data_IF_415568499053
#
_entry.id   IF_415568499053
#
_cell.length_a   1.000
_cell.length_b   1.000
_cell.length_c   1.000
_cell.angle_alpha   90.00
_cell.angle_beta   90.00
_cell.angle_gamma   90.00
#
_symmetry.space_group_name_H-M   'P 1'
#
loop_
_entity.id
_entity.type
_entity.pdbx_description
1 polymer ?
#
# COMPACT_ATOMS: atom_id res chain seq x y z
N UNK A 1 13.76 -6.86 2.87
CA UNK A 1 13.91 -6.05 4.42
C UNK A 1 12.84 -4.57 3.58
N UNK A 2 11.49 -4.74 4.64
CA UNK A 2 10.89 -2.95 3.82
C UNK A 2 11.23 -1.92 4.99
N UNK A 3 11.68 -0.71 4.86
CA UNK A 3 12.31 0.13 5.59
C UNK A 3 11.41 1.59 4.99
N UNK A 4 10.81 2.40 6.38
CA UNK A 4 10.33 3.33 6.22
C UNK A 4 10.92 4.55 6.89
N UNK A 5 11.03 5.99 5.57
CA UNK A 5 11.61 7.17 6.53
C UNK A 5 10.32 8.09 6.19
N UNK A 6 10.55 9.37 6.84
CA UNK A 6 9.25 9.91 6.72
C UNK A 6 9.35 11.02 4.91
N UNK A 7 10.30 10.97 4.67
CA UNK A 7 10.64 11.46 3.04
C UNK A 7 10.72 10.23 1.80
N UNK A 8 10.79 8.90 2.17
CA UNK A 8 10.28 7.46 1.61
C UNK A 8 10.46 6.62 2.29
N UNK A 9 10.57 5.22 1.25
CA UNK A 9 10.79 4.18 1.72
C UNK A 9 11.37 3.25 0.73
N UNK A 10 12.43 2.26 0.98
CA UNK A 10 13.21 1.75 0.78
C UNK A 10 13.20 -0.23 0.73
N UNK A 11 13.35 -1.15 -0.25
CA UNK A 11 13.75 -2.30 0.15
C UNK A 11 15.16 -2.65 0.35
N UNK A 12 15.31 -3.02 0.99
CA UNK A 12 16.76 -3.55 1.42
C UNK A 12 16.88 -4.66 1.76
N UNK A 13 18.21 -5.13 0.96
CA UNK A 13 18.78 -6.91 1.38
C UNK A 13 19.23 -7.14 2.31
N UNK A 14 18.61 -8.28 3.10
CA UNK A 14 18.86 -8.58 4.35
C UNK A 14 20.63 -8.43 4.78
N UNK A 15 21.11 -9.69 3.30
CA UNK A 15 22.58 -9.97 3.78
C UNK A 15 23.62 -8.58 4.01
N UNK A 16 23.60 -7.53 3.01
CA UNK A 16 24.39 -7.03 2.63
C UNK A 16 24.10 -5.45 3.20
N UNK A 17 22.40 -5.59 3.60
CA UNK A 17 22.14 -3.67 4.02
C UNK A 17 21.70 -3.20 2.99
N UNK A 18 22.09 -3.38 1.43
CA UNK A 18 22.15 -2.90 -0.02
C UNK A 18 20.73 -2.39 -0.59
N UNK A 19 20.58 -1.16 -0.20
CA UNK A 19 19.00 -0.76 -0.72
C UNK A 19 18.96 -1.48 -2.06
N UNK A 20 17.98 -1.84 -2.71
CA UNK A 20 17.21 -2.51 -4.29
C UNK A 20 16.80 -1.65 -4.43
N UNK A 21 15.62 -1.16 -3.76
CA UNK A 21 14.95 -0.38 -4.52
C UNK A 21 14.31 0.97 -3.53
N UNK A 22 15.00 2.16 -3.95
CA UNK A 22 14.45 3.45 -3.14
C UNK A 22 13.69 4.58 -3.80
N UNK A 23 12.41 4.82 -2.92
CA UNK A 23 11.36 5.58 -3.55
C UNK A 23 11.13 6.79 -2.86
N UNK A 24 11.03 7.81 -3.35
CA UNK A 24 11.13 9.52 -2.80
C UNK A 24 9.21 9.41 -2.48
N UNK A 25 9.33 10.25 -1.32
CA UNK A 25 7.11 10.67 -0.93
C UNK A 25 7.16 12.01 -0.82
N UNK A 26 6.48 12.51 -1.64
CA UNK A 26 6.15 14.24 -1.36
C UNK A 26 5.44 14.14 -0.29
N UNK A 27 4.69 13.02 0.15
CA UNK A 27 3.65 13.25 1.71
C UNK A 27 4.32 12.43 2.37
N UNK A 28 4.76 12.28 3.91
CA UNK A 28 5.11 11.49 4.78
C UNK A 28 4.73 10.43 5.11
N UNK A 29 5.67 9.42 4.87
CA UNK A 29 5.27 8.10 4.88
C UNK A 29 5.57 7.51 6.30
N UNK A 30 4.31 7.21 7.01
CA UNK A 30 3.84 6.69 8.56
C UNK A 30 3.97 5.14 8.38
N UNK A 31 4.04 4.53 8.04
CA UNK A 31 3.90 3.02 7.97
C UNK A 31 3.86 2.14 6.42
N UNK A 32 4.44 1.10 6.61
CA UNK A 32 4.54 0.14 5.56
C UNK A 32 4.55 -1.80 6.10
N UNK A 33 4.19 -2.02 4.57
CA UNK A 33 4.30 -3.88 4.73
C UNK A 33 4.51 -3.88 3.41
N UNK A 34 5.56 -5.43 3.38
CA UNK A 34 5.55 -6.50 1.95
C UNK A 34 4.02 -7.00 1.77
N UNK A 35 3.47 -6.84 1.20
CA UNK A 35 1.99 -7.26 0.76
C UNK A 35 1.84 -8.60 -0.46
N UNK A 36 2.91 -8.39 -1.03
CA UNK A 36 2.93 -9.41 -2.15
C UNK A 36 4.25 -9.38 -2.78
N UNK A 37 4.86 -10.66 -3.16
CA UNK A 37 6.74 -10.68 -3.73
C UNK A 37 7.05 -9.58 -4.08
N UNK A 38 6.10 -8.98 -4.77
CA UNK A 38 6.42 -7.80 -5.97
C UNK A 38 5.29 -6.51 -5.45
N UNK A 39 5.21 -6.53 -4.36
CA UNK A 39 4.32 -5.58 -4.23
C UNK A 39 4.05 -4.52 -2.62
N UNK A 40 4.19 -3.33 -2.25
CA UNK A 40 4.37 -2.96 -0.86
C UNK A 40 3.16 -2.17 -0.77
N UNK A 41 2.25 -2.11 0.45
CA UNK A 41 1.40 -1.01 0.93
C UNK A 41 2.17 0.17 1.86
N UNK A 42 2.45 1.34 1.53
CA UNK A 42 3.22 2.02 2.32
C UNK A 42 1.81 3.10 2.54
N UNK A 43 1.37 3.71 3.84
CA UNK A 43 0.50 4.47 4.44
C UNK A 43 1.16 5.80 4.75
N UNK A 44 0.60 6.68 4.37
CA UNK A 44 0.90 8.20 4.50
C UNK A 44 0.39 9.09 5.14
N UNK A 45 0.83 9.78 5.82
CA UNK A 45 0.26 11.50 6.92
C UNK A 45 -1.12 11.87 6.68
N UNK A 46 -1.53 11.72 5.20
CA UNK A 46 -3.07 12.57 4.43
C UNK A 46 -4.10 11.17 4.62
N UNK A 47 -3.74 9.96 5.78
CA UNK A 47 -4.85 9.20 5.29
C UNK A 47 -4.90 8.31 4.12
N UNK A 48 -4.12 8.43 3.02
CA UNK A 48 -3.89 7.30 2.16
C UNK A 48 -2.88 6.39 2.29
N UNK A 49 -3.45 5.07 1.74
CA UNK A 49 -2.98 3.93 1.50
C UNK A 49 -2.41 3.69 0.13
N UNK A 50 -1.18 3.36 -0.33
CA UNK A 50 -0.58 3.27 -1.40
C UNK A 50 -0.12 1.85 -1.57
N UNK A 51 -0.40 1.30 -2.71
CA UNK A 51 -0.17 -0.04 -3.04
C UNK A 51 0.84 0.21 -4.59
N UNK A 52 2.45 -0.25 -4.38
CA UNK A 52 3.45 0.00 -5.24
C UNK A 52 3.44 -1.12 -5.69
N UNK A 53 3.73 -1.26 -7.24
CA UNK A 53 4.27 -2.66 -7.73
C UNK A 53 5.79 -2.20 -7.74
N UNK A 54 6.47 -3.19 -7.19
CA UNK A 54 8.44 -3.44 -7.73
C UNK A 54 8.57 -4.25 -8.97
N UNK A 55 9.65 -3.40 -9.15
CA UNK A 55 10.30 -3.80 -10.83
C UNK A 55 10.79 -5.34 -10.55
N UNK A 56 10.39 -6.25 -10.98
CA UNK A 56 10.66 -7.36 -11.16
C UNK A 56 12.14 -7.90 -11.53
N UNK A 57 12.86 -6.84 -12.11
CA UNK A 57 14.20 -7.12 -12.25
C UNK A 57 15.35 -6.61 -11.27
N UNK A 58 14.64 -5.88 -10.46
CA UNK A 58 15.36 -5.55 -8.99
C UNK A 58 15.04 -6.69 -7.92
N UNK A 59 13.85 -7.87 -8.33
CA UNK A 59 14.02 -8.74 -7.12
C UNK A 59 14.49 -9.92 -7.23
N UNK A 60 14.93 -10.59 -6.18
CA UNK A 60 15.95 -11.30 -5.74
C UNK A 60 15.40 -12.81 -4.82
N UNK A 61 15.72 -13.78 -4.97
CA UNK A 61 15.33 -14.94 -3.88
C UNK A 61 14.49 -15.77 -5.00
N UNK A 62 14.52 -17.00 -3.74
CA UNK A 62 14.12 -18.17 -4.26
C UNK A 62 12.51 -18.14 -4.84
N UNK A 63 11.92 -17.73 -4.23
CA UNK A 63 10.19 -17.05 -4.43
C UNK A 63 9.95 -16.34 -5.50
N UNK A 64 10.93 -15.42 -5.84
CA UNK A 64 10.87 -14.38 -7.17
C UNK A 64 10.93 -15.80 -8.28
N UNK A 65 12.26 -16.26 -8.25
CA UNK A 65 12.61 -17.12 -9.29
C UNK A 65 11.40 -18.40 -9.20
N UNK A 66 11.11 -18.69 -8.64
CA UNK A 66 9.45 -19.98 -8.32
C UNK A 66 8.30 -19.25 -8.95
N UNK A 67 7.94 -17.71 -8.96
CA UNK A 67 6.85 -17.00 -9.35
C UNK A 67 7.13 -16.28 -10.66
N UNK A 68 8.15 -15.84 -11.25
CA UNK A 68 8.58 -15.32 -12.05
C UNK A 68 9.54 -15.87 -12.96
N UNK A 69 10.26 -17.22 -12.74
CA UNK A 69 11.11 -17.15 -13.54
C UNK A 69 12.63 -16.80 -13.15
N UNK A 70 13.70 -17.34 -13.31
CA UNK A 70 15.06 -16.80 -13.31
C UNK A 70 15.26 -15.55 -14.01
N UNK A 71 14.48 -15.00 -14.66
CA UNK A 71 15.15 -13.30 -15.35
C UNK A 71 13.65 -12.44 -15.14
N UNK A 72 13.06 -12.42 -14.08
CA UNK A 72 11.83 -11.63 -13.87
C UNK A 72 11.64 -9.82 -14.90
N UNK A 73 10.77 -10.05 -15.68
CA UNK A 73 10.34 -9.01 -16.23
C UNK A 73 9.70 -7.76 -15.65
N UNK A 74 10.06 -6.37 -15.49
CA UNK A 74 9.00 -5.06 -15.37
C UNK A 74 7.77 -5.22 -15.88
N UNK A 75 6.79 -4.83 -15.17
CA UNK A 75 5.13 -5.13 -15.70
C UNK A 75 5.78 -3.49 -15.62
N UNK A 76 5.20 -3.38 -17.65
CA UNK A 76 5.43 -2.18 -18.47
C UNK A 76 6.32 -1.74 -19.12
N UNK A 77 7.54 -2.50 -18.59
CA UNK A 77 8.73 -2.22 -18.87
C UNK A 77 9.03 -1.08 -17.73
N UNK A 78 8.22 -0.48 -16.19
CA UNK A 78 8.98 0.55 -15.27
C UNK A 78 10.27 -0.05 -14.62
N UNK A 79 10.84 0.87 -15.02
CA UNK A 79 12.54 0.19 -13.52
C UNK A 79 12.25 0.85 -12.53
N UNK A 80 11.13 1.57 -12.09
CA UNK A 80 11.05 2.25 -10.77
C UNK A 80 9.42 1.81 -10.13
N UNK A 81 9.27 2.02 -8.69
CA UNK A 81 7.97 1.48 -8.27
C UNK A 81 6.98 2.61 -8.97
N UNK A 82 5.93 1.75 -8.99
CA UNK A 82 4.97 2.85 -9.67
C UNK A 82 3.63 2.38 -8.73
N UNK A 83 2.54 3.26 -9.05
CA UNK A 83 1.38 2.93 -7.80
C UNK A 83 0.63 2.04 -8.79
N UNK A 84 0.26 1.12 -8.24
CA UNK A 84 -0.83 -0.45 -8.43
C UNK A 84 -2.12 0.38 -7.95
N UNK A 85 -2.27 0.38 -6.80
CA UNK A 85 -3.66 0.99 -6.31
C UNK A 85 -3.33 1.82 -5.57
N UNK A 86 -4.39 3.01 -4.74
CA UNK A 86 -4.74 3.98 -4.13
C UNK A 86 -5.71 4.11 -3.29
N UNK A 87 -5.95 3.80 -1.72
CA UNK A 87 -7.30 3.32 -0.88
C UNK A 87 -6.74 4.72 -0.35
N UNK A 88 -8.12 5.70 -0.29
CA UNK A 88 -7.64 6.98 0.34
C UNK A 88 -9.01 6.61 1.54
N UNK A 89 -8.77 7.21 2.85
CA UNK A 89 -9.87 7.64 4.00
C UNK A 89 -11.03 7.73 3.87
N UNK A 90 -11.54 7.19 4.23
CA UNK A 90 -13.26 7.57 3.98
C UNK A 90 -13.44 9.15 5.01
N UNK A 91 -13.61 10.39 3.82
CA UNK A 91 -14.66 11.03 4.84
C UNK A 91 -15.32 10.63 5.06
N UNK A 92 -15.73 10.48 6.62
CA UNK A 92 -16.69 10.12 7.25
C UNK A 92 -17.95 11.61 7.53
N UNK A 93 -18.77 10.91 6.61
CA UNK A 93 -19.79 12.31 6.68
C UNK A 93 -20.42 12.22 7.69
N UNK A 94 -19.96 13.60 8.82
CA UNK A 94 -21.06 12.85 9.82
C UNK A 94 -22.48 12.35 9.86
N UNK A 95 -22.99 11.03 9.51
CA UNK A 95 -24.46 10.33 9.90
C UNK A 95 -25.25 11.80 10.99
N UNK A 96 -26.09 12.89 9.89
CA UNK A 96 -26.70 13.49 10.56
C UNK A 96 -28.38 12.43 10.27
N UNK A 97 -28.69 12.01 11.92
CA UNK A 97 -29.70 11.30 12.38
C UNK A 97 -30.60 12.19 12.02
N UNK A 98 -31.46 12.15 10.99
CA UNK A 98 -32.68 12.65 11.41
C UNK A 98 -33.43 11.91 11.79
N UNK A 99 -33.79 12.18 13.11
CA UNK A 99 -35.14 11.78 13.55
C UNK A 99 -36.57 11.93 13.19
N UNK A 100 -36.72 11.43 12.21
CA UNK A 100 -38.43 10.47 11.81
C UNK A 100 -39.06 10.30 13.13
N UNK A 101 -38.93 11.07 13.95
CA UNK A 101 -40.81 10.86 14.97
C UNK A 101 -41.52 9.94 14.27
N UNK A 102 -41.33 8.41 14.51
CA UNK A 102 -43.03 7.57 14.29
C UNK A 102 -43.65 7.82 15.13
N UNK A 103 -44.94 7.78 15.53
CA UNK A 103 -45.64 7.82 15.77
C UNK A 103 -46.57 6.30 16.35
N UNK A 104 -46.16 5.47 17.54
CA UNK A 104 -46.51 4.84 18.45
C UNK A 104 -48.00 4.09 18.08
N UNK A 105 -47.77 3.19 17.00
CA UNK A 105 -48.87 2.08 16.99
C UNK A 105 -49.33 1.92 18.50
N UNK A 106 -50.93 2.69 18.83
CA UNK A 106 -51.82 1.61 19.82
C UNK A 106 -52.56 0.22 20.07
N UNK A 107 -52.06 -0.66 20.26
CA UNK A 107 -52.80 -2.23 20.82
C UNK A 107 -54.13 -1.95 20.98
N UNK A 108 -55.76 -2.35 20.22
CA UNK A 108 -56.71 -2.36 21.64
C UNK A 108 -56.43 -3.70 21.80
N UNK A 109 -57.17 -3.76 23.38
CA UNK A 109 -57.43 -5.09 23.69
C UNK A 109 -58.75 -5.98 23.22
#
# INVERSE_FOLDING_TARGET
>A
MLVIAGSGWQIVDIPDLNPLIVAECRIQAVSGMIVDIDKVAIGFADSTIVIFQLPGSKLTGKQVRDRFGEKPANVAGEENPFVFAVLRGTSETPLTVSSTSTPCLKDPI
#
